data_IF_200508034484
#
_entry.id   IF_200508034484
#
_cell.length_a   1.000
_cell.length_b   1.000
_cell.length_c   1.000
_cell.angle_alpha   90.00
_cell.angle_beta   90.00
_cell.angle_gamma   90.00
#
_symmetry.space_group_name_H-M   'P 1'
#
loop_
_entity.id
_entity.type
_entity.pdbx_description
1 polymer ?
#
# COMPACT_ATOMS: atom_id res chain seq x y z
N UNK A 1 6.00 6.02 -18.62
CA UNK A 1 5.64 6.32 -17.26
C UNK A 1 6.87 5.91 -17.00
N UNK A 2 8.23 6.44 -16.45
CA UNK A 2 9.50 6.20 -16.20
C UNK A 2 9.02 5.58 -14.41
N UNK A 3 8.78 4.40 -14.52
CA UNK A 3 8.73 3.56 -13.22
C UNK A 3 9.83 3.91 -11.73
N UNK A 4 10.80 4.54 -12.13
CA UNK A 4 12.06 4.97 -11.48
C UNK A 4 11.62 6.06 -10.53
N UNK A 5 10.27 7.18 -11.65
CA UNK A 5 9.66 8.11 -11.05
C UNK A 5 9.02 8.10 -10.32
N UNK A 6 8.38 7.36 -10.24
CA UNK A 6 6.79 6.52 -9.97
C UNK A 6 7.15 5.86 -8.68
N UNK A 7 8.23 5.35 -8.48
CA UNK A 7 8.41 4.53 -6.63
C UNK A 7 8.83 6.02 -6.10
N UNK A 8 9.45 6.96 -5.96
CA UNK A 8 10.01 8.20 -4.79
C UNK A 8 8.56 8.77 -5.18
N UNK A 9 7.57 8.79 -5.92
CA UNK A 9 6.17 9.15 -5.80
C UNK A 9 5.09 8.46 -4.51
N UNK A 10 5.38 7.46 -5.06
CA UNK A 10 4.12 6.77 -4.19
C UNK A 10 5.14 6.46 -2.48
N UNK A 11 6.08 6.66 -2.47
CA UNK A 11 6.98 6.52 -1.09
C UNK A 11 6.67 7.51 -0.50
N UNK A 12 6.71 8.72 -0.86
CA UNK A 12 6.41 10.00 -0.70
C UNK A 12 4.68 10.56 -0.39
N UNK A 13 3.84 9.79 -0.79
CA UNK A 13 2.99 9.47 -0.94
C UNK A 13 2.07 8.87 0.26
N UNK A 14 2.80 7.62 0.24
CA UNK A 14 2.84 7.00 1.78
C UNK A 14 3.27 7.53 3.01
N UNK A 15 4.23 8.34 2.87
CA UNK A 15 4.70 8.93 3.79
C UNK A 15 3.48 10.40 3.98
N UNK A 16 3.27 11.33 3.30
CA UNK A 16 2.43 12.33 3.54
C UNK A 16 1.02 12.23 4.09
N UNK A 17 0.49 11.31 3.65
CA UNK A 17 -0.72 10.53 4.77
C UNK A 17 -0.37 10.01 5.67
N UNK A 18 0.56 9.20 5.91
CA UNK A 18 0.21 8.81 7.48
C UNK A 18 1.38 10.00 8.43
N UNK A 19 1.88 10.83 8.12
CA UNK A 19 2.30 11.99 8.60
C UNK A 19 1.26 13.03 9.09
N UNK A 20 0.22 13.13 8.34
CA UNK A 20 -1.30 13.87 8.39
C UNK A 20 -2.15 12.89 9.72
N UNK A 21 -2.27 11.99 9.20
CA UNK A 21 -3.10 11.37 9.97
C UNK A 21 -2.39 10.63 11.94
N UNK A 22 -1.15 10.52 11.24
CA UNK A 22 -0.50 10.63 12.90
C UNK A 22 -0.72 12.15 13.68
N UNK A 23 -0.60 12.98 12.84
CA UNK A 23 -0.52 14.63 13.41
C UNK A 23 -1.95 14.70 13.90
N UNK A 24 -2.93 14.13 13.22
CA UNK A 24 -4.52 14.01 13.40
C UNK A 24 -5.08 13.59 14.75
N UNK A 25 -4.63 11.68 14.39
CA UNK A 25 -4.80 11.20 15.90
C UNK A 25 -4.06 11.53 17.09
N UNK A 26 -2.88 11.74 16.76
CA UNK A 26 -1.67 11.83 18.32
C UNK A 26 -1.07 10.46 18.44
N UNK A 27 -1.35 9.58 17.34
CA UNK A 27 -0.16 8.20 17.59
C UNK A 27 0.39 7.80 16.46
N UNK A 28 1.54 7.23 16.92
CA UNK A 28 1.83 6.51 15.68
C UNK A 28 2.07 5.17 14.99
N UNK A 29 2.30 5.37 13.53
CA UNK A 29 1.78 4.48 12.91
C UNK A 29 3.20 3.39 13.17
N UNK A 30 2.94 1.82 13.20
CA UNK A 30 4.04 0.84 13.01
C UNK A 30 4.07 0.88 11.77
N UNK A 31 5.41 0.76 11.66
CA UNK A 31 5.90 0.34 10.12
C UNK A 31 6.71 -0.71 10.03
N UNK A 32 6.71 -2.33 9.60
CA UNK A 32 6.63 -3.10 9.01
C UNK A 32 7.64 -3.02 8.18
N UNK A 33 8.56 -3.02 7.23
CA UNK A 33 9.37 -3.25 6.01
C UNK A 33 9.47 -5.22 5.24
N UNK A 34 9.59 -5.35 4.42
CA UNK A 34 9.00 -6.49 3.94
C UNK A 34 9.71 -6.70 2.81
N UNK A 35 10.60 -8.11 2.31
CA UNK A 35 10.85 -8.44 0.79
C UNK A 35 9.92 -9.69 0.75
N UNK A 36 9.54 -9.75 -0.78
CA UNK A 36 9.12 -10.86 -1.60
C UNK A 36 10.30 -11.91 -1.93
N UNK A 37 9.91 -13.09 -2.00
CA UNK A 37 10.88 -13.95 -2.40
C UNK A 37 11.27 -13.93 -3.85
N UNK A 38 10.27 -13.67 -4.59
CA UNK A 38 9.88 -13.34 -6.11
C UNK A 38 9.93 -12.11 -6.71
N UNK A 39 11.07 -11.16 -5.59
CA UNK A 39 11.27 -9.88 -6.38
C UNK A 39 10.13 -8.88 -5.90
N UNK A 40 11.00 -7.68 -5.44
CA UNK A 40 10.42 -6.63 -4.90
C UNK A 40 10.25 -6.66 -3.23
N UNK A 41 9.00 -6.07 -2.61
CA UNK A 41 8.74 -5.90 -1.25
C UNK A 41 7.78 -4.74 -0.94
N UNK A 42 8.11 -4.58 0.01
CA UNK A 42 6.61 -3.52 0.11
C UNK A 42 7.31 -2.63 1.85
N UNK A 43 6.31 -1.30 2.10
CA UNK A 43 6.45 -1.02 3.76
C UNK A 43 5.17 -0.87 3.97
N UNK A 44 4.59 -1.90 4.98
CA UNK A 44 3.55 -1.68 5.42
C UNK A 44 3.85 -0.76 6.59
N UNK A 45 2.49 -0.10 7.04
CA UNK A 45 2.13 1.17 8.13
C UNK A 45 1.07 0.78 8.86
N UNK A 46 0.67 0.57 9.66
CA UNK A 46 -0.16 -0.03 10.66
C UNK A 46 -0.81 0.96 11.44
N UNK A 47 -1.52 1.44 12.31
CA UNK A 47 -2.22 1.92 13.40
C UNK A 47 -3.05 1.28 13.93
N UNK A 48 -3.08 0.58 15.69
CA UNK A 48 -3.89 0.12 15.87
C UNK A 48 -4.48 0.87 17.12
N UNK A 49 -5.67 0.53 17.92
CA UNK A 49 -6.02 1.66 18.88
C UNK A 49 -5.46 2.92 19.04
N UNK A 50 -5.23 3.87 18.23
CA UNK A 50 -5.78 5.34 17.86
C UNK A 50 -6.52 5.67 18.65
N UNK A 51 -6.38 6.93 18.75
CA UNK A 51 -7.21 8.06 19.60
C UNK A 51 -8.34 8.34 18.80
N UNK A 52 -8.05 8.57 17.23
CA UNK A 52 -9.39 8.49 16.03
C UNK A 52 -9.50 7.17 15.57
N UNK A 53 -8.50 6.87 15.08
CA UNK A 53 -8.31 5.39 14.25
C UNK A 53 -9.37 4.24 15.12
N UNK A 54 -9.53 3.04 15.29
CA UNK A 54 -9.86 1.81 15.70
C UNK A 54 -8.70 0.96 15.49
N UNK A 55 -8.53 0.96 13.64
CA UNK A 55 -7.84 0.46 13.01
C UNK A 55 -7.70 1.35 11.88
N UNK A 56 -6.19 0.84 11.34
CA UNK A 56 -5.93 1.52 9.85
C UNK A 56 -5.13 0.86 9.62
N UNK A 57 -4.80 0.93 7.75
CA UNK A 57 -3.25 0.70 7.34
C UNK A 57 -3.09 1.49 5.95
N UNK A 58 -1.64 1.93 5.87
CA UNK A 58 -1.64 2.59 4.54
C UNK A 58 -0.25 2.16 4.40
N UNK A 59 -0.42 1.43 2.44
CA UNK A 59 0.64 0.27 2.45
C UNK A 59 1.21 0.91 0.95
N UNK A 60 2.33 0.38 1.41
CA UNK A 60 3.40 0.20 -0.20
C UNK A 60 3.69 -0.81 -0.69
N UNK A 61 3.56 -1.21 -1.76
CA UNK A 61 4.25 -2.67 -2.23
C UNK A 61 4.43 -1.78 -3.63
N UNK A 62 6.15 -2.14 -3.69
CA UNK A 62 6.54 -2.64 -5.05
C UNK A 62 7.09 -4.16 -5.88
N UNK A 63 6.22 -4.79 -5.81
CA UNK A 63 6.82 -6.27 -6.85
C UNK A 63 6.99 -6.47 -7.98
N UNK A 64 7.78 -7.25 -8.18
CA UNK A 64 8.06 -7.56 -9.80
C UNK A 64 8.04 -9.73 -9.87
N UNK A 65 8.20 -10.06 -10.95
CA UNK A 65 8.70 -11.39 -11.45
C UNK A 65 8.29 -11.37 -12.67
N UNK A 66 9.10 -12.43 -12.56
CA UNK A 66 9.41 -13.18 -14.64
C UNK A 66 8.52 -13.32 -15.52
N UNK A 67 7.17 -13.64 -14.50
CA UNK A 67 5.63 -14.51 -14.96
C UNK A 67 4.71 -13.54 -14.12
N UNK A 68 3.86 -13.26 -15.38
CA UNK A 68 2.60 -12.38 -14.61
C UNK A 68 1.52 -12.97 -13.85
N UNK A 69 0.95 -13.09 -12.94
CA UNK A 69 -0.08 -14.02 -12.36
C UNK A 69 -0.76 -14.55 -12.94
N UNK A 70 -1.95 -16.02 -12.69
CA UNK A 70 -2.05 -16.66 -13.67
C UNK A 70 -3.95 -16.04 -13.53
N UNK A 71 -4.41 -14.84 -12.47
CA UNK A 71 -5.14 -14.14 -12.36
C UNK A 71 -5.43 -12.99 -13.32
N UNK A 72 -4.32 -12.50 -13.91
CA UNK A 72 -4.02 -11.39 -14.53
C UNK A 72 -3.93 -11.86 -16.30
N UNK A 73 -3.55 -12.94 -16.14
CA UNK A 73 -3.74 -14.01 -17.82
C UNK A 73 -5.07 -13.85 -18.32
N UNK A 74 -5.55 -14.54 -17.63
CA UNK A 74 -6.86 -15.61 -17.04
C UNK A 74 -7.72 -14.43 -18.39
N UNK A 75 -7.87 -13.17 -19.00
CA UNK A 75 -8.78 -12.71 -19.75
C UNK A 75 -7.50 -11.67 -20.80
N UNK A 76 -6.61 -11.98 -20.50
CA UNK A 76 -5.05 -11.77 -21.59
C UNK A 76 -3.98 -12.80 -21.61
N UNK A 77 -4.72 -13.50 -22.52
CA UNK A 77 -3.61 -15.07 -22.41
C UNK A 77 -1.69 -14.42 -23.20
N UNK A 78 -2.02 -13.35 -23.59
CA UNK A 78 -0.93 -12.92 -24.39
C UNK A 78 0.13 -12.43 -23.16
N UNK A 79 -0.39 -12.23 -22.47
CA UNK A 79 0.22 -11.83 -21.19
C UNK A 79 0.93 -12.90 -20.20
N UNK A 80 0.65 -14.28 -20.65
CA UNK A 80 1.30 -15.38 -19.91
C UNK A 80 3.07 -15.01 -20.04
N UNK A 81 3.68 -15.51 -19.10
CA UNK A 81 5.11 -15.73 -19.09
C UNK A 81 6.09 -14.16 -19.51
N UNK A 82 5.36 -12.87 -19.46
CA UNK A 82 5.71 -12.12 -19.71
C UNK A 82 6.34 -11.50 -18.12
N UNK A 83 7.20 -10.58 -18.16
CA UNK A 83 8.19 -10.02 -16.92
C UNK A 83 7.14 -8.99 -16.20
N UNK A 84 6.78 -8.69 -15.21
CA UNK A 84 6.07 -7.31 -14.46
C UNK A 84 6.69 -7.27 -13.50
N UNK A 85 6.58 -5.89 -12.91
CA UNK A 85 6.56 -5.04 -11.85
C UNK A 85 5.14 -4.60 -11.64
N UNK A 86 4.87 -4.15 -10.28
CA UNK A 86 3.76 -3.93 -9.98
C UNK A 86 4.02 -3.12 -8.44
N UNK A 87 3.34 -1.59 -8.81
CA UNK A 87 3.60 -0.18 -7.39
C UNK A 87 2.75 0.07 -7.42
N UNK A 88 2.38 0.68 -5.99
CA UNK A 88 0.86 1.29 -5.49
C UNK A 88 0.98 1.64 -4.08
N UNK A 89 0.33 2.14 -3.77
CA UNK A 89 -0.34 2.63 -2.17
C UNK A 89 -1.94 2.45 -1.83
N UNK A 90 -2.32 1.44 -1.01
CA UNK A 90 -3.34 0.67 -0.61
C UNK A 90 -3.31 1.53 0.90
N UNK A 91 -4.60 2.24 1.11
CA UNK A 91 -5.37 2.33 2.37
C UNK A 91 -6.74 1.92 2.61
N UNK A 92 -7.09 1.53 4.10
CA UNK A 92 -7.98 1.27 5.01
C UNK A 92 -8.14 1.93 5.68
N UNK A 93 -8.87 2.48 6.51
CA UNK A 93 -9.27 3.37 7.54
C UNK A 93 -10.18 3.20 8.17
N UNK A 94 -10.82 2.69 9.49
CA UNK A 94 -11.57 2.57 10.45
C UNK A 94 -11.84 3.52 11.50
N UNK A 95 -12.42 4.58 11.63
CA UNK A 95 -12.56 5.58 12.87
C UNK A 95 -13.16 4.82 13.87
N UNK A 96 -13.10 5.02 15.18
CA UNK A 96 -13.86 4.96 16.37
C UNK A 96 -15.15 5.07 16.36
N UNK A 97 -15.40 6.09 15.72
CA UNK A 97 -16.94 6.87 16.12
C UNK A 97 -17.75 6.12 14.90
N UNK A 98 -18.53 5.84 15.49
CA UNK A 98 -19.20 5.28 13.94
C UNK A 98 -20.41 5.92 12.86
N UNK A 99 -20.22 7.17 13.32
CA UNK A 99 -20.89 8.28 12.76
C UNK A 99 -19.71 8.97 11.74
N UNK A 100 -18.51 8.28 11.46
CA UNK A 100 -17.42 8.67 10.78
C UNK A 100 -17.62 7.21 10.33
N UNK A 101 -17.34 7.56 8.46
CA UNK A 101 -17.04 6.12 7.71
C UNK A 101 -15.58 5.91 7.38
N UNK A 102 -15.45 4.17 7.58
CA UNK A 102 -14.26 3.38 6.82
C UNK A 102 -14.05 4.35 5.58
N UNK A 103 -12.63 4.22 4.60
CA UNK A 103 -12.66 5.00 3.63
C UNK A 103 -11.40 3.61 3.34
N UNK A 104 -11.33 3.57 2.11
CA UNK A 104 -10.63 2.83 0.92
C UNK A 104 -10.06 3.48 0.07
N UNK A 105 -8.81 3.49 -0.31
CA UNK A 105 -8.38 4.23 -1.53
C UNK A 105 -6.89 3.28 -1.61
N UNK A 106 -6.59 3.23 -2.85
CA UNK A 106 -5.87 2.32 -4.18
C UNK A 106 -5.29 3.28 -5.26
#
# INVERSE_FOLDING_TARGET
MDPRAVKPWFTGLQQQIVERLQAFDGRVFHSDGWERPGGGGGLTRVIEDGNFFERGGVNFSHVMGDGMPASATAHRPELAGRRFEAMGVSLVLHPRNPHCPTVHMN
#
